data_IF_742356018687
#
_entry.id   IF_742356018687
#
_cell.length_a   1.000
_cell.length_b   1.000
_cell.length_c   1.000
_cell.angle_alpha   90.00
_cell.angle_beta   90.00
_cell.angle_gamma   90.00
#
_symmetry.space_group_name_H-M   'P 1'
#
loop_
_entity.id
_entity.type
_entity.pdbx_description
1 polymer ?
#
# COMPACT_ATOMS: atom_id res chain seq x y z
N UNK A 1 -16.46 24.10 0.41
CA UNK A 1 -14.95 24.93 0.50
C UNK A 1 -14.43 23.95 -0.73
N UNK A 2 -14.32 24.72 -2.15
CA UNK A 2 -13.76 23.59 -3.16
C UNK A 2 -11.95 23.78 -2.62
N UNK A 3 -11.47 22.60 -2.10
CA UNK A 3 -9.98 22.56 -2.32
C UNK A 3 -9.55 22.32 -3.50
N UNK A 4 -8.58 23.34 -3.90
CA UNK A 4 -7.63 23.66 -4.90
C UNK A 4 -6.44 22.96 -5.66
N UNK A 5 -6.78 21.32 -5.17
CA UNK A 5 -5.71 20.53 -5.38
C UNK A 5 -5.61 20.11 -6.78
N UNK A 6 -4.74 19.83 -7.07
CA UNK A 6 -4.32 19.19 -8.80
C UNK A 6 -4.17 17.95 -8.38
N UNK A 7 -5.01 16.73 -8.79
CA UNK A 7 -4.76 15.53 -8.81
C UNK A 7 -3.93 14.90 -9.79
N UNK A 8 -2.97 14.38 -9.49
CA UNK A 8 -2.26 13.09 -10.58
C UNK A 8 -2.55 12.20 -10.67
N UNK A 9 -2.57 11.41 -11.20
CA UNK A 9 -3.08 9.97 -11.40
C UNK A 9 -1.97 9.24 -12.24
N UNK A 10 -1.38 8.36 -11.29
CA UNK A 10 -0.12 7.14 -11.67
C UNK A 10 -0.54 6.34 -11.59
N UNK A 11 -0.24 5.32 -12.62
CA UNK A 11 -0.24 3.43 -12.42
C UNK A 11 0.41 2.68 -11.54
N UNK A 12 1.32 3.32 -10.57
CA UNK A 12 1.77 2.69 -10.22
C UNK A 12 2.51 3.39 -8.75
N UNK A 13 2.76 2.78 -7.47
CA UNK A 13 2.99 3.30 -6.31
C UNK A 13 4.79 3.69 -6.32
N UNK A 14 5.52 2.78 -7.51
CA UNK A 14 7.14 3.39 -7.95
C UNK A 14 6.81 4.60 -8.35
N UNK A 15 5.81 4.99 -9.71
CA UNK A 15 5.60 6.10 -10.21
C UNK A 15 5.33 7.42 -8.86
N UNK A 16 4.54 7.01 -8.60
CA UNK A 16 4.23 7.81 -7.15
C UNK A 16 5.69 8.60 -6.10
N UNK A 17 6.42 7.36 -6.01
CA UNK A 17 7.42 7.32 -5.21
C UNK A 17 8.56 8.35 -5.66
N UNK A 18 8.48 7.82 -7.13
CA UNK A 18 9.34 8.99 -8.05
C UNK A 18 9.43 10.33 -8.15
N UNK A 19 7.91 10.69 -8.36
CA UNK A 19 7.48 11.70 -8.40
C UNK A 19 7.57 12.78 -6.97
N UNK A 20 7.48 12.33 -6.04
CA UNK A 20 7.43 12.01 -4.41
C UNK A 20 8.71 12.96 -4.96
N UNK A 21 10.17 12.06 -4.59
CA UNK A 21 11.55 12.15 -4.54
C UNK A 21 12.00 13.51 -5.83
N UNK A 22 11.85 13.51 -6.45
CA UNK A 22 12.12 14.61 -7.43
C UNK A 22 11.30 16.18 -7.04
N UNK A 23 10.05 15.60 -5.86
CA UNK A 23 9.49 17.16 -5.43
C UNK A 23 8.93 17.92 -6.05
N UNK A 24 8.13 16.70 -7.17
CA UNK A 24 6.40 17.68 -8.02
C UNK A 24 5.34 17.45 -7.16
N UNK A 25 5.28 16.63 -5.91
CA UNK A 25 4.34 16.03 -5.46
C UNK A 25 4.28 15.50 -4.15
N UNK A 26 3.29 15.29 -3.36
CA UNK A 26 3.32 14.57 -2.25
C UNK A 26 2.37 13.07 -2.69
N UNK A 27 2.12 12.03 -2.20
CA UNK A 27 1.28 11.13 -2.16
C UNK A 27 0.80 10.27 -1.16
N UNK A 28 -0.06 9.57 -1.07
CA UNK A 28 -0.75 8.75 -0.34
C UNK A 28 -0.42 7.12 -0.53
N UNK A 29 0.23 6.36 -0.10
CA UNK A 29 0.73 5.13 0.26
C UNK A 29 0.45 4.22 0.91
N UNK A 30 0.74 2.95 1.04
CA UNK A 30 -0.14 1.97 1.92
C UNK A 30 1.63 2.04 2.63
N UNK A 31 1.80 2.11 3.79
CA UNK A 31 3.21 2.27 4.57
C UNK A 31 4.24 1.01 4.25
N UNK A 32 3.62 -0.42 4.55
CA UNK A 32 4.44 -1.77 3.78
C UNK A 32 4.55 -1.61 2.53
N UNK A 33 4.29 -0.80 1.17
CA UNK A 33 4.69 -0.56 0.27
C UNK A 33 5.90 0.49 -0.02
N UNK A 34 5.73 1.43 1.01
CA UNK A 34 6.88 2.29 1.14
C UNK A 34 8.47 1.91 1.51
N UNK A 35 7.79 1.00 2.35
CA UNK A 35 9.58 -0.30 3.71
C UNK A 35 9.72 -0.71 2.39
N UNK A 36 8.85 -1.42 1.29
CA UNK A 36 9.64 -2.41 0.31
C UNK A 36 10.37 -1.55 -0.68
N UNK A 37 9.95 -0.24 -1.13
CA UNK A 37 10.73 0.44 -2.45
C UNK A 37 12.08 1.13 -2.02
N UNK A 38 12.54 1.13 -0.36
CA UNK A 38 13.55 1.35 -0.07
C UNK A 38 13.63 3.01 -0.41
N UNK A 39 12.64 4.14 0.30
CA UNK A 39 12.93 5.25 -0.07
C UNK A 39 13.52 6.27 0.02
N UNK A 40 13.73 6.74 -1.29
CA UNK A 40 15.05 7.75 -0.65
C UNK A 40 15.22 8.31 0.57
N UNK A 41 16.38 8.93 0.91
CA UNK A 41 16.86 9.67 2.10
C UNK A 41 16.22 10.80 2.18
N UNK A 42 15.63 11.47 1.43
CA UNK A 42 15.13 13.13 1.55
C UNK A 42 13.41 12.42 1.46
N UNK A 43 12.82 11.84 1.27
CA UNK A 43 11.27 10.99 1.31
C UNK A 43 10.90 11.20 2.84
N UNK A 44 10.07 12.37 3.25
CA UNK A 44 9.41 12.03 4.44
C UNK A 44 7.91 11.62 4.36
N UNK A 45 7.49 10.71 5.59
CA UNK A 45 6.65 9.58 5.62
C UNK A 45 5.99 10.31 6.91
N UNK A 46 4.54 10.56 6.80
CA UNK A 46 3.89 10.78 8.28
C UNK A 46 2.77 9.91 7.66
N UNK A 47 2.15 9.34 8.96
CA UNK A 47 0.97 8.34 9.33
C UNK A 47 -0.40 9.25 9.12
N UNK A 48 -1.13 8.73 7.80
CA UNK A 48 -2.72 9.50 8.11
C UNK A 48 -3.76 8.82 8.58
N UNK A 49 -3.74 7.96 8.17
CA UNK A 49 -4.80 6.72 8.40
C UNK A 49 -4.47 5.23 8.51
N UNK A 50 -5.35 4.70 9.01
CA UNK A 50 -5.46 3.22 9.04
C UNK A 50 -6.48 2.75 7.86
N UNK A 51 -5.63 1.63 6.86
CA UNK A 51 -6.62 0.71 5.81
C UNK A 51 -6.54 -0.50 5.98
N UNK A 52 -7.82 -1.38 6.18
CA UNK A 52 -7.69 -2.84 6.16
C UNK A 52 -7.28 -3.38 5.14
N UNK A 53 -6.99 -4.80 4.70
CA UNK A 53 -5.86 -5.72 4.10
C UNK A 53 -6.91 -6.85 4.23
N UNK A 54 -8.06 -7.51 3.73
CA UNK A 54 -8.37 -8.12 3.52
C UNK A 54 -8.01 -9.45 2.18
N UNK A 55 -8.52 -10.74 2.51
CA UNK A 55 -8.05 -11.61 1.75
C UNK A 55 -9.69 -12.08 1.49
N UNK A 56 -9.97 -11.64 0.08
CA UNK A 56 -11.34 -12.06 -0.30
C UNK A 56 -11.18 -13.13 -1.41
N UNK A 57 -12.51 -14.43 -1.02
CA UNK A 57 -12.70 -15.14 -1.89
C UNK A 57 -14.21 -15.39 -2.20
N UNK A 58 -14.58 -16.86 -3.27
CA UNK A 58 -15.93 -16.58 -3.19
C UNK A 58 -16.78 -17.63 -1.93
N UNK A 59 -17.76 -17.83 -2.01
CA UNK A 59 -18.33 -18.15 -0.19
C UNK A 59 -17.61 -19.55 -0.67
N UNK A 60 -17.82 -20.34 -1.21
CA UNK A 60 -18.01 -21.88 -1.15
C UNK A 60 -16.71 -21.99 -2.31
N UNK A 61 -15.35 -21.54 -2.20
CA UNK A 61 -14.24 -21.81 -2.96
C UNK A 61 -13.36 -22.29 -1.66
N UNK A 62 -13.07 -23.81 -1.75
CA UNK A 62 -12.11 -24.30 -0.87
C UNK A 62 -11.28 -25.05 -1.77
N UNK A 63 -9.92 -25.09 -1.31
CA UNK A 63 -8.62 -26.04 -1.78
C UNK A 63 -7.87 -26.37 -0.77
N UNK A 64 -7.09 -27.03 -1.09
CA UNK A 64 -5.72 -27.36 -0.41
C UNK A 64 -4.76 -25.77 -0.06
N UNK A 65 -4.83 -25.65 -1.48
CA UNK A 65 -3.86 -24.23 -1.91
C UNK A 65 -4.14 -23.36 -1.33
N UNK A 66 -5.96 -22.95 -1.26
CA UNK A 66 -6.40 -22.06 -0.69
C UNK A 66 -6.21 -21.66 0.82
N UNK A 67 -6.27 -22.82 1.79
CA UNK A 67 -6.16 -22.85 3.35
C UNK A 67 -4.67 -23.08 3.20
N UNK A 68 -4.03 -23.35 3.00
CA UNK A 68 -2.44 -23.41 2.42
C UNK A 68 -1.64 -21.64 2.62
N UNK A 69 -2.41 -20.84 1.73
CA UNK A 69 -2.64 -19.84 1.31
C UNK A 69 -3.05 -18.80 3.19
N UNK A 70 -4.18 -19.10 3.17
CA UNK A 70 -5.11 -18.37 4.52
C UNK A 70 -4.07 -17.97 5.46
N UNK A 71 -3.43 -19.72 6.05
CA UNK A 71 -2.80 -20.08 7.20
C UNK A 71 -1.31 -19.17 6.89
N UNK A 72 -0.36 -18.99 6.00
CA UNK A 72 0.46 -18.15 5.35
C UNK A 72 0.31 -16.77 5.75
N UNK A 73 -0.99 -16.08 5.14
CA UNK A 73 -0.91 -14.85 5.27
C UNK A 73 -1.48 -14.51 7.06
N UNK A 74 -2.33 -15.21 7.37
CA UNK A 74 -2.64 -15.15 8.93
C UNK A 74 -1.40 -14.95 9.75
N UNK A 75 -0.50 -16.14 9.73
CA UNK A 75 0.64 -15.69 10.35
C UNK A 75 1.72 -14.75 10.25
N UNK A 76 1.86 -14.30 9.32
CA UNK A 76 2.23 -12.62 8.79
C UNK A 76 1.85 -11.51 9.02
N UNK A 77 0.10 -11.42 8.54
CA UNK A 77 -0.57 -10.20 9.74
C UNK A 77 -0.27 -10.34 10.93
N UNK A 78 -0.36 -10.93 11.76
CA UNK A 78 -0.21 -11.12 13.42
C UNK A 78 1.78 -10.58 13.80
N UNK A 79 2.06 -11.03 12.86
CA UNK A 79 3.55 -10.16 13.27
C UNK A 79 3.94 -9.13 12.89
N UNK A 80 3.45 -8.17 11.67
CA UNK A 80 3.76 -6.80 11.85
C UNK A 80 2.66 -6.00 12.71
#
# INVERSE_FOLDING_TARGET
MQSRWQVMELASYHTMLACVAAGTCFALCPKPVLDLQCAPENVRAQEIAKADTCLVTRSAYSSGAYEALLRSVEIRVRAV
#
